data_IF_754424831084
#
_entry.id   IF_754424831084
#
_cell.length_a   1.000
_cell.length_b   1.000
_cell.length_c   1.000
_cell.angle_alpha   90.00
_cell.angle_beta   90.00
_cell.angle_gamma   90.00
#
_symmetry.space_group_name_H-M   'P 1'
#
loop_
_entity.id
_entity.type
_entity.pdbx_description
1 polymer ?
#
# COMPACT_ATOMS: atom_id res chain seq x y z
N UNK A 1 34.17 -0.20 7.35
CA UNK A 1 34.31 0.73 6.62
C UNK A 1 32.78 1.32 6.28
N UNK A 2 32.51 2.51 6.80
CA UNK A 2 30.91 3.14 6.73
C UNK A 2 30.79 4.24 5.71
N UNK A 3 30.24 4.48 4.89
CA UNK A 3 30.29 5.40 3.78
C UNK A 3 29.22 5.35 3.02
N UNK A 4 27.96 5.10 3.36
CA UNK A 4 27.04 5.31 2.85
C UNK A 4 26.32 7.00 2.12
N UNK A 5 27.43 7.76 2.29
CA UNK A 5 27.49 9.46 1.75
C UNK A 5 27.32 9.61 0.22
N UNK A 6 27.77 8.83 -0.30
CA UNK A 6 28.14 9.23 -1.72
C UNK A 6 27.05 9.48 -2.65
N UNK A 7 25.57 9.27 -2.42
CA UNK A 7 24.40 9.26 -3.36
C UNK A 7 24.13 10.74 -3.32
N UNK A 8 23.45 11.36 -2.14
CA UNK A 8 23.21 12.71 -2.12
C UNK A 8 24.34 13.23 -3.12
N UNK A 9 25.50 13.95 -2.60
CA UNK A 9 26.41 14.61 -3.95
C UNK A 9 26.34 14.41 -5.29
N UNK A 10 26.27 13.06 -5.78
CA UNK A 10 26.32 12.85 -6.97
C UNK A 10 25.37 13.14 -7.66
N UNK A 11 23.77 13.70 -6.93
CA UNK A 11 22.44 13.65 -7.55
C UNK A 11 22.64 15.14 -7.82
N UNK A 12 23.19 15.83 -6.58
CA UNK A 12 23.32 17.38 -6.48
C UNK A 12 23.73 17.36 -7.94
N UNK A 13 25.20 17.12 -7.89
CA UNK A 13 25.75 17.80 -9.52
C UNK A 13 24.96 17.26 -10.72
N UNK A 14 24.21 16.26 -10.89
CA UNK A 14 23.81 15.81 -11.83
C UNK A 14 22.39 16.71 -12.36
N UNK A 15 21.85 17.46 -11.13
CA UNK A 15 20.73 18.09 -11.02
C UNK A 15 21.30 20.10 -11.45
N UNK A 16 22.33 20.00 -11.16
CA UNK A 16 23.04 20.86 -11.72
C UNK A 16 23.57 21.37 -13.55
N UNK A 17 24.37 20.32 -13.11
CA UNK A 17 24.16 20.04 -15.07
C UNK A 17 22.92 20.03 -15.62
N UNK A 18 21.99 20.13 -15.33
CA UNK A 18 21.29 20.12 -16.16
C UNK A 18 20.58 21.18 -16.49
N UNK A 19 20.37 21.51 -17.84
CA UNK A 19 19.54 22.84 -18.57
C UNK A 19 18.35 23.05 -18.17
N UNK A 20 18.09 24.19 -17.95
CA UNK A 20 17.10 24.96 -17.28
C UNK A 20 15.88 24.74 -17.97
N UNK A 21 15.61 24.51 -18.94
CA UNK A 21 14.69 23.88 -19.75
C UNK A 21 14.15 22.88 -18.82
N UNK A 22 14.75 21.70 -18.58
CA UNK A 22 14.37 20.25 -17.73
C UNK A 22 14.31 20.42 -15.90
N UNK A 23 14.64 21.72 -15.78
CA UNK A 23 14.40 21.62 -13.88
C UNK A 23 13.10 21.86 -13.68
N UNK A 24 11.96 22.49 -14.47
CA UNK A 24 10.88 22.40 -14.30
C UNK A 24 10.54 21.00 -14.04
N UNK A 25 10.87 20.07 -15.18
CA UNK A 25 10.39 18.62 -15.17
C UNK A 25 10.97 18.13 -13.71
N UNK A 26 12.26 18.18 -13.04
CA UNK A 26 12.46 17.45 -12.17
C UNK A 26 11.75 17.95 -11.11
N UNK A 27 11.43 19.66 -10.94
CA UNK A 27 10.44 20.09 -9.70
C UNK A 27 9.24 18.66 -9.78
N UNK A 28 8.60 18.93 -10.85
CA UNK A 28 7.52 18.05 -11.03
C UNK A 28 7.52 16.84 -10.50
N UNK A 29 8.37 15.90 -11.29
CA UNK A 29 8.76 15.10 -10.51
C UNK A 29 9.13 14.18 -9.29
N UNK A 30 9.94 15.19 -8.57
CA UNK A 30 10.32 15.39 -7.16
C UNK A 30 8.57 15.76 -5.95
N UNK A 31 7.89 16.50 -6.84
CA UNK A 31 6.81 16.70 -6.08
C UNK A 31 5.71 15.58 -6.30
N UNK A 32 6.01 15.02 -7.35
CA UNK A 32 5.21 13.86 -7.30
C UNK A 32 5.81 12.60 -6.46
N UNK A 33 6.96 12.43 -6.12
CA UNK A 33 7.39 11.77 -5.50
C UNK A 33 6.57 11.90 -4.22
N UNK A 34 6.61 12.98 -3.87
CA UNK A 34 6.17 13.63 -2.06
C UNK A 34 4.70 13.34 -2.11
N UNK A 35 4.10 13.64 -3.16
CA UNK A 35 2.93 13.41 -3.18
C UNK A 35 2.56 11.52 -2.95
N UNK A 36 3.39 10.81 -3.52
CA UNK A 36 3.02 9.47 -3.78
C UNK A 36 3.06 9.13 -2.12
N UNK A 37 4.53 9.56 -1.86
CA UNK A 37 4.66 8.74 -0.18
C UNK A 37 3.88 9.44 1.08
N UNK A 38 3.16 10.38 0.98
CA UNK A 38 2.24 11.27 1.58
C UNK A 38 0.97 10.08 1.53
N UNK A 39 0.69 9.72 0.23
CA UNK A 39 -0.91 8.79 0.21
C UNK A 39 -0.35 7.08 0.31
N UNK A 40 0.50 6.89 0.89
CA UNK A 40 1.35 5.37 0.43
C UNK A 40 1.20 5.71 2.83
N UNK A 41 1.02 6.91 3.28
CA UNK A 41 0.55 6.41 5.03
C UNK A 41 -0.60 5.55 4.73
N UNK A 42 -1.06 4.25 5.55
CA UNK A 42 -1.98 3.60 5.76
C UNK A 42 -2.97 4.81 6.50
N UNK A 43 -3.79 4.95 5.86
CA UNK A 43 -4.82 5.71 6.08
C UNK A 43 -5.34 4.32 7.51
N UNK A 44 -5.34 4.58 8.63
CA UNK A 44 -5.40 3.98 9.69
C UNK A 44 -7.58 3.82 9.03
N UNK A 45 -7.74 2.58 8.98
CA UNK A 45 -8.85 2.50 8.34
C UNK A 45 -10.11 2.23 9.33
N UNK A 46 -10.67 3.77 9.58
CA UNK A 46 -11.45 3.49 10.19
C UNK A 46 -12.69 2.80 9.77
N UNK A 47 -13.47 1.78 10.97
CA UNK A 47 -14.05 1.56 11.18
C UNK A 47 -15.50 1.89 10.23
N UNK A 48 -15.71 1.59 9.29
CA UNK A 48 -16.98 2.40 8.65
C UNK A 48 -18.28 1.78 9.42
N UNK A 49 -19.06 2.64 9.87
CA UNK A 49 -19.97 2.48 10.41
C UNK A 49 -21.17 2.18 9.56
N UNK A 50 -20.93 0.69 8.92
CA UNK A 50 -21.69 -0.04 8.25
C UNK A 50 -22.83 -0.77 9.57
N UNK A 51 -23.93 -0.84 9.23
CA UNK A 51 -25.24 -1.54 9.94
C UNK A 51 -24.71 -3.20 9.63
N UNK A 52 -23.67 -3.68 9.91
CA UNK A 52 -23.01 -4.78 9.96
C UNK A 52 -24.19 -5.19 11.46
N UNK A 53 -25.03 -6.27 10.56
CA UNK A 53 -25.90 -7.47 11.92
C UNK A 53 -24.50 -8.18 12.39
N UNK A 54 -24.05 -8.48 13.46
CA UNK A 54 -23.16 -9.40 13.90
C UNK A 54 -24.20 -10.58 14.05
N UNK A 55 -23.71 -11.65 13.25
CA UNK A 55 -24.92 -12.85 13.67
C UNK A 55 -24.32 -13.50 14.92
N UNK A 56 -23.62 -12.75 15.63
CA UNK A 56 -23.27 -14.03 16.89
C UNK A 56 -22.42 -14.80 16.40
N UNK A 57 -21.37 -15.58 16.94
CA UNK A 57 -20.43 -16.88 16.74
C UNK A 57 -20.81 -17.71 16.42
N UNK A 58 -20.23 -18.14 14.90
CA UNK A 58 -20.41 -19.04 13.97
C UNK A 58 -20.58 -20.52 15.20
N UNK A 59 -21.17 -21.44 15.30
CA UNK A 59 -21.56 -22.23 16.25
C UNK A 59 -19.94 -23.18 15.87
N UNK A 60 -19.13 -23.73 16.91
CA UNK A 60 -17.93 -24.35 16.14
C UNK A 60 -17.87 -25.71 16.29
N UNK A 61 -19.15 -26.32 16.20
CA UNK A 61 -19.80 -27.64 15.30
C UNK A 61 -19.71 -27.46 14.06
N UNK A 62 -20.31 -26.32 13.61
CA UNK A 62 -20.94 -25.91 11.64
C UNK A 62 -19.42 -25.73 11.15
N UNK A 63 -19.49 -27.20 10.36
CA UNK A 63 -18.66 -27.45 9.15
C UNK A 63 -18.91 -26.74 8.12
N UNK A 64 -18.47 -26.13 7.31
CA UNK A 64 -18.46 -25.01 6.18
C UNK A 64 -18.44 -26.58 4.85
N UNK A 65 -17.91 -27.52 5.30
CA UNK A 65 -17.51 -28.79 4.65
C UNK A 65 -18.62 -29.37 3.34
N UNK A 66 -18.18 -29.89 2.28
CA UNK A 66 -19.12 -30.03 1.67
C UNK A 66 -20.20 -31.12 1.96
N UNK A 67 -19.74 -32.45 2.54
CA UNK A 67 -20.34 -33.54 2.88
C UNK A 67 -20.72 -33.29 4.40
N UNK A 68 -20.71 -32.68 5.37
CA UNK A 68 -21.49 -32.29 6.25
C UNK A 68 -22.60 -30.97 5.92
N UNK A 69 -22.52 -30.18 4.85
CA UNK A 69 -23.32 -29.37 4.41
C UNK A 69 -24.99 -29.69 3.28
N UNK A 70 -23.88 -30.66 2.72
CA UNK A 70 -24.64 -31.46 2.02
C UNK A 70 -24.93 -32.98 1.75
N UNK A 71 -24.19 -33.40 2.59
CA UNK A 71 -24.14 -35.19 2.39
C UNK A 71 -23.37 -35.51 1.68
N UNK A 72 -23.32 -36.94 2.12
CA UNK A 72 -22.01 -37.42 0.73
C UNK A 72 -22.95 -38.06 -0.37
N UNK A 73 -23.89 -37.27 -0.38
CA UNK A 73 -25.00 -38.06 -1.57
C UNK A 73 -24.35 -37.82 -3.11
N UNK A 74 -22.95 -37.24 -3.16
CA UNK A 74 -22.10 -37.59 -4.45
C UNK A 74 -21.90 -38.60 -5.43
N UNK A 75 -23.12 -38.93 -5.13
CA UNK A 75 -22.83 -41.28 -5.60
C UNK A 75 -23.99 -41.21 -6.29
#
# INVERSE_FOLDING_TARGET
MSIQIQPMQHLVEKIQSLPPERIAEVEDFVDFLKQRTQTKQPTRREPLDFPVISVGQWPGDSSLRREDMYGDDGR
#
